data_IF_454741030395
#
_entry.id   IF_454741030395
#
_cell.length_a   1.000
_cell.length_b   1.000
_cell.length_c   1.000
_cell.angle_alpha   90.00
_cell.angle_beta   90.00
_cell.angle_gamma   90.00
#
_symmetry.space_group_name_H-M   'P 1'
#
loop_
_entity.id
_entity.type
_entity.pdbx_description
1 polymer ?
#
# COMPACT_ATOMS: atom_id res chain seq x y z
N UNK A 1 3.83 -29.57 3.70
CA UNK A 1 2.71 -28.39 4.60
C UNK A 1 2.59 -27.61 3.37
N UNK A 2 1.28 -27.36 3.26
CA UNK A 2 0.49 -25.89 2.45
C UNK A 2 1.43 -24.59 2.95
N UNK A 3 2.01 -23.85 1.80
CA UNK A 3 2.51 -22.59 2.13
C UNK A 3 1.17 -22.21 2.47
N UNK A 4 1.27 -20.48 3.40
CA UNK A 4 0.90 -19.96 3.30
C UNK A 4 0.84 -18.75 3.78
N UNK A 5 0.05 -17.46 2.86
CA UNK A 5 0.78 -16.27 2.84
C UNK A 5 -0.16 -15.50 3.86
N UNK A 6 0.02 -14.78 5.18
CA UNK A 6 -0.78 -14.60 6.12
C UNK A 6 -1.47 -12.98 5.68
N UNK A 7 0.00 -12.71 5.67
CA UNK A 7 0.24 -10.99 5.88
C UNK A 7 1.31 -10.53 4.64
N UNK A 8 1.73 -9.08 4.73
CA UNK A 8 2.78 -8.52 3.51
C UNK A 8 2.73 -7.29 3.96
N UNK A 9 4.14 -6.59 3.84
CA UNK A 9 4.34 -5.61 4.05
C UNK A 9 4.93 -5.09 2.81
N UNK A 10 3.82 -3.62 2.85
CA UNK A 10 4.25 -2.83 1.53
C UNK A 10 5.38 -1.76 2.22
N UNK A 11 6.64 -1.90 0.96
CA UNK A 11 7.33 -0.24 1.69
C UNK A 11 7.39 0.63 0.64
N UNK A 12 7.07 2.34 0.64
CA UNK A 12 7.08 2.98 -0.11
C UNK A 12 8.86 3.81 -0.16
N UNK A 13 9.14 3.78 -0.85
CA UNK A 13 10.47 4.65 -0.92
C UNK A 13 10.26 5.87 -1.69
N UNK A 14 10.71 7.08 -1.53
CA UNK A 14 10.24 8.18 -1.82
C UNK A 14 11.22 9.28 -2.02
N UNK A 15 11.71 9.60 -3.23
CA UNK A 15 12.88 11.01 -4.09
C UNK A 15 12.99 12.21 -2.97
N UNK A 16 11.43 12.13 -2.88
CA UNK A 16 11.63 13.25 -2.44
C UNK A 16 11.71 13.35 -0.82
N UNK A 17 12.66 13.87 0.08
CA UNK A 17 12.08 13.71 1.49
C UNK A 17 11.24 14.29 2.57
N UNK A 18 10.27 15.60 1.91
CA UNK A 18 9.99 16.03 2.36
C UNK A 18 8.13 15.29 1.70
N UNK A 19 8.41 14.35 1.03
CA UNK A 19 6.95 13.51 0.53
C UNK A 19 6.48 13.05 1.44
N UNK A 20 5.15 13.13 1.88
CA UNK A 20 4.22 12.61 2.46
C UNK A 20 3.71 11.01 1.84
N UNK A 21 3.09 9.66 2.20
CA UNK A 21 2.79 8.56 1.70
C UNK A 21 1.41 8.23 2.44
N UNK A 22 0.50 8.07 1.68
CA UNK A 22 -0.68 7.16 2.03
C UNK A 22 -1.21 6.28 1.38
N UNK A 23 -2.02 5.48 2.47
CA UNK A 23 -2.21 4.27 1.78
C UNK A 23 -3.92 3.72 1.83
N UNK A 24 -4.53 3.31 0.37
CA UNK A 24 -6.03 3.69 0.53
C UNK A 24 -6.54 1.79 0.56
N UNK A 25 -7.51 1.54 1.20
CA UNK A 25 -8.01 0.26 0.36
C UNK A 25 -8.80 0.54 -1.21
N UNK A 26 -9.43 -0.34 -2.15
CA UNK A 26 -10.16 -0.11 -3.16
C UNK A 26 -11.38 0.60 -3.14
N UNK A 27 -12.15 1.28 -2.07
CA UNK A 27 -12.84 2.07 -1.40
C UNK A 27 -12.31 3.57 -0.68
N UNK A 28 -11.09 3.76 -1.15
CA UNK A 28 -10.53 4.72 -0.97
C UNK A 28 -10.73 5.43 0.61
N UNK A 29 -10.95 4.09 1.19
CA UNK A 29 -10.54 4.44 3.17
C UNK A 29 -9.17 4.64 3.11
N UNK A 30 -8.91 5.20 3.93
CA UNK A 30 -7.24 5.47 4.74
C UNK A 30 -7.07 4.00 5.61
N UNK A 31 -6.22 3.34 5.01
CA UNK A 31 -5.14 2.02 5.78
C UNK A 31 -4.02 2.97 6.82
N UNK A 32 -3.81 3.39 6.33
CA UNK A 32 -2.50 4.26 7.44
C UNK A 32 -1.43 4.93 6.55
N UNK A 33 -0.23 5.75 6.80
CA UNK A 33 0.16 6.71 6.14
C UNK A 33 2.18 6.33 6.72
N UNK A 34 2.65 6.61 5.56
CA UNK A 34 4.10 6.39 6.05
C UNK A 34 5.01 5.36 5.57
N UNK A 35 6.68 5.52 5.48
CA UNK A 35 7.27 4.57 4.91
C UNK A 35 6.97 2.89 4.54
N UNK A 36 5.94 2.45 4.97
CA UNK A 36 5.11 0.81 5.29
C UNK A 36 4.06 1.16 5.50
N UNK A 37 2.97 -0.05 5.26
CA UNK A 37 2.13 -0.51 5.63
C UNK A 37 2.03 -1.61 5.72
N UNK A 38 1.79 -2.35 6.97
CA UNK A 38 1.74 -3.55 7.12
C UNK A 38 0.07 -4.25 6.95
N UNK A 39 -0.45 -5.12 6.40
CA UNK A 39 -1.46 -5.57 5.47
C UNK A 39 -1.83 -7.41 6.22
N UNK A 40 -1.96 -7.43 7.39
CA UNK A 40 -2.86 -8.68 8.09
C UNK A 40 -4.25 -9.17 7.62
N UNK A 41 -3.95 -10.37 7.98
CA UNK A 41 -5.25 -11.27 7.18
C UNK A 41 -5.44 -11.27 5.93
N UNK A 42 -4.20 -11.00 5.28
CA UNK A 42 -4.38 -11.07 3.76
C UNK A 42 -5.83 -12.15 2.87
N UNK A 43 -6.74 -12.01 2.12
CA UNK A 43 -7.53 -12.75 1.70
C UNK A 43 -7.16 -13.72 1.11
N UNK A 44 -8.05 -14.82 0.34
CA UNK A 44 -7.94 -15.21 -0.61
C UNK A 44 -8.31 -15.17 -1.56
N UNK A 45 -7.46 -14.94 -3.01
CA UNK A 45 -8.45 -13.77 -3.91
C UNK A 45 -7.20 -12.93 -4.13
N UNK A 46 -8.04 -11.25 -4.71
CA UNK A 46 -7.50 -10.45 -4.87
C UNK A 46 -7.96 -8.90 -3.60
N UNK A 47 -6.95 -8.46 -3.77
CA UNK A 47 -6.66 -7.29 -2.32
C UNK A 47 -6.17 -6.25 -3.50
N UNK A 48 -6.05 -5.04 -3.32
CA UNK A 48 -5.97 -3.86 -3.97
C UNK A 48 -5.76 -2.98 -3.17
N UNK A 49 -4.38 -2.41 -2.89
CA UNK A 49 -4.21 -1.25 -2.19
C UNK A 49 -3.82 -0.15 -3.00
N UNK A 50 -4.44 0.99 -2.76
CA UNK A 50 -3.77 2.43 -3.90
C UNK A 50 -2.84 2.99 -2.43
N UNK A 51 -1.42 3.54 -3.55
CA UNK A 51 -0.45 3.96 -2.50
C UNK A 51 -0.60 5.23 -3.16
N UNK A 52 -0.60 6.36 -2.65
CA UNK A 52 -0.72 7.98 -2.86
C UNK A 52 0.37 8.58 -2.21
N UNK A 53 1.15 9.00 -3.11
CA UNK A 53 2.52 9.60 -3.08
C UNK A 53 2.39 11.23 -3.17
N UNK A 54 2.82 12.13 -1.88
CA UNK A 54 2.49 13.46 -2.23
C UNK A 54 3.78 14.62 -2.31
N UNK A 55 4.47 14.93 -2.73
CA UNK A 55 5.39 15.69 -2.86
C UNK A 55 5.88 16.70 -2.33
N UNK A 56 6.67 17.16 -1.66
CA UNK A 56 6.17 18.78 -0.86
C UNK A 56 6.12 19.75 -2.01
N UNK A 57 5.84 20.17 -3.55
CA UNK A 57 5.42 21.02 -4.04
C UNK A 57 3.95 20.82 -4.21
N UNK A 58 2.91 19.40 -3.73
CA UNK A 58 1.74 19.18 -4.23
C UNK A 58 1.75 18.14 -4.97
N UNK A 59 2.62 17.84 -5.82
CA UNK A 59 2.00 16.91 -6.81
C UNK A 59 2.01 15.38 -6.71
N UNK A 60 1.01 14.84 -6.57
CA UNK A 60 -0.11 13.56 -6.57
C UNK A 60 0.85 12.92 -7.36
N UNK A 61 1.39 11.63 -7.00
CA UNK A 61 1.54 10.36 -7.77
C UNK A 61 0.58 9.31 -7.05
N UNK A 62 0.14 8.49 -7.31
CA UNK A 62 -0.80 7.27 -7.56
C UNK A 62 -0.15 5.79 -7.63
N UNK A 63 -0.36 5.17 -7.06
CA UNK A 63 0.37 3.78 -7.83
C UNK A 63 -0.55 2.55 -7.03
N UNK A 64 -0.95 1.33 -7.70
CA UNK A 64 -1.82 0.50 -7.46
C UNK A 64 -1.52 -0.49 -7.07
N UNK A 65 -1.10 -1.56 -6.30
CA UNK A 65 -0.80 -2.82 -5.42
C UNK A 65 -2.19 -3.63 -5.36
N UNK A 66 -1.94 -4.45 -6.31
CA UNK A 66 -2.75 -5.74 -6.35
C UNK A 66 -2.15 -6.98 -6.71
N UNK A 67 -3.03 -7.83 -5.27
CA UNK A 67 -2.25 -8.61 -4.65
C UNK A 67 -3.67 -9.90 -5.27
N UNK A 68 -3.05 -11.00 -6.06
CA UNK A 68 -3.81 -12.01 -6.25
C UNK A 68 -2.99 -13.73 -5.70
N UNK A 69 -3.64 -13.62 -4.19
CA UNK A 69 -3.21 -14.83 -3.36
C UNK A 69 -4.19 -16.43 -3.52
N UNK A 70 -3.63 -17.18 -4.49
CA UNK A 70 -4.52 -18.52 -4.71
C UNK A 70 -3.50 -20.03 -4.27
#
# INVERSE_FOLDING_TARGET
MPLTISDITIYATKTDAGATVEYYDSSSNLLGSGPSLAVPNLAIGWTQINVQVTADDGTVQDYDVNIDRR
#
